data_IF_545819134311
#
_entry.id   IF_545819134311
#
_cell.length_a   1.000
_cell.length_b   1.000
_cell.length_c   1.000
_cell.angle_alpha   90.00
_cell.angle_beta   90.00
_cell.angle_gamma   90.00
#
_symmetry.space_group_name_H-M   'P 1'
#
loop_
_entity.id
_entity.type
_entity.pdbx_description
1 polymer ?
#
# COMPACT_ATOMS: atom_id res chain seq x y z
N UNK A 1 14.78 -9.22 -20.81
CA UNK A 1 13.52 -9.65 -20.72
C UNK A 1 13.13 -9.30 -19.63
N UNK A 2 13.65 -8.23 -19.00
CA UNK A 2 13.49 -7.84 -17.75
C UNK A 2 13.58 -5.93 -17.51
N UNK A 3 12.25 -5.79 -18.44
CA UNK A 3 11.25 -4.88 -18.76
C UNK A 3 10.22 -4.83 -17.88
N UNK A 4 9.83 -6.18 -17.58
CA UNK A 4 8.21 -6.17 -17.03
C UNK A 4 8.20 -6.17 -15.11
N UNK A 5 8.89 -6.64 -14.61
CA UNK A 5 9.25 -6.92 -13.37
C UNK A 5 9.16 -5.97 -12.39
N UNK A 6 10.38 -4.21 -12.71
CA UNK A 6 10.07 -3.23 -12.39
C UNK A 6 8.38 -2.86 -12.34
N UNK A 7 7.95 -2.82 -14.05
CA UNK A 7 6.05 -2.38 -14.16
C UNK A 7 5.35 -3.05 -13.20
N UNK A 8 5.62 -4.04 -12.98
CA UNK A 8 4.69 -5.39 -11.87
C UNK A 8 4.86 -5.01 -10.67
N UNK A 9 5.77 -4.64 -10.36
CA UNK A 9 6.43 -4.56 -8.62
C UNK A 9 5.95 -2.77 -8.31
N UNK A 10 5.69 -2.19 -9.34
CA UNK A 10 5.47 -0.69 -9.40
C UNK A 10 3.87 -0.87 -9.47
N UNK A 11 3.18 -1.66 -10.29
CA UNK A 11 1.66 -1.69 -10.18
C UNK A 11 1.16 -2.39 -8.56
N UNK A 12 2.32 -3.69 -8.45
CA UNK A 12 1.51 -3.62 -7.41
C UNK A 12 1.58 -2.91 -6.13
N UNK A 13 2.77 -2.20 -6.07
CA UNK A 13 3.01 -1.21 -4.47
C UNK A 13 1.81 -0.41 -4.92
N UNK A 14 1.59 0.24 -5.44
CA UNK A 14 0.43 1.40 -5.91
C UNK A 14 -0.60 1.10 -5.76
N UNK A 15 -1.33 -0.32 -6.16
CA UNK A 15 -2.17 -0.97 -5.91
C UNK A 15 -2.68 -1.25 -4.57
N UNK A 16 -1.62 -1.67 -4.23
CA UNK A 16 -1.40 -2.21 -2.31
C UNK A 16 -1.95 -0.49 -1.66
N UNK A 17 -1.03 -0.09 -1.88
CA UNK A 17 -0.60 1.38 -1.19
C UNK A 17 -2.27 2.56 -1.85
N UNK A 18 -2.60 2.33 -2.57
CA UNK A 18 -4.46 2.96 -2.46
C UNK A 18 -5.30 2.63 -1.77
N UNK A 19 -5.28 0.58 -1.89
CA UNK A 19 -6.26 -0.23 -0.68
C UNK A 19 -6.07 0.13 0.63
N UNK A 20 -4.54 0.69 1.15
CA UNK A 20 -4.22 0.91 2.36
C UNK A 20 -4.31 2.43 2.68
N UNK A 21 -4.64 3.19 1.73
CA UNK A 21 -5.33 4.65 2.28
C UNK A 21 -6.71 4.32 2.86
N UNK A 22 -7.35 3.75 1.74
CA UNK A 22 -8.64 3.71 1.87
C UNK A 22 -8.88 2.89 3.06
N UNK A 23 -7.99 2.29 4.09
CA UNK A 23 -7.95 1.41 5.64
C UNK A 23 -8.03 2.68 6.63
N UNK A 24 -8.39 3.71 6.80
CA UNK A 24 -9.24 4.52 7.23
C UNK A 24 -9.51 4.56 9.09
N UNK A 25 -10.38 2.58 8.94
CA UNK A 25 -10.94 2.23 9.81
C UNK A 25 -10.87 0.89 9.79
N UNK A 26 -11.10 0.20 10.84
CA UNK A 26 -11.18 -1.38 10.30
C UNK A 26 -11.90 -1.95 9.60
N UNK A 27 -11.79 -2.29 8.31
CA UNK A 27 -12.78 -2.16 7.17
C UNK A 27 -12.43 -3.74 6.66
N UNK A 28 -13.40 -4.88 6.87
CA UNK A 28 -13.06 -6.16 6.32
C UNK A 28 -13.18 -6.49 4.86
N UNK A 29 -13.59 -5.74 3.86
CA UNK A 29 -13.73 -5.40 2.32
C UNK A 29 -11.81 -5.43 1.97
N UNK A 30 -11.87 -4.26 2.76
CA UNK A 30 -9.96 -3.32 2.46
C UNK A 30 -8.99 -4.58 3.22
N UNK A 31 -8.94 -4.97 4.31
CA UNK A 31 -7.82 -6.06 5.35
C UNK A 31 -7.94 -7.27 3.58
N UNK A 32 -9.14 -7.88 3.55
CA UNK A 32 -9.37 -8.91 2.64
C UNK A 32 -8.59 -8.45 0.77
N UNK A 33 -9.26 -7.13 0.90
CA UNK A 33 -8.08 -7.27 -0.78
C UNK A 33 -6.87 -6.82 -0.95
N UNK A 34 -6.41 -6.25 0.41
CA UNK A 34 -5.12 -5.97 0.73
C UNK A 34 -4.34 -7.03 1.30
N UNK A 35 -5.19 -8.50 1.93
CA UNK A 35 -4.65 -9.94 1.78
C UNK A 35 -4.43 -10.61 0.28
N UNK A 36 -5.43 -10.27 -0.57
CA UNK A 36 -5.54 -11.01 -1.58
C UNK A 36 -4.57 -10.23 -2.65
N UNK A 37 -4.15 -8.86 -2.45
CA UNK A 37 -3.09 -8.44 -2.99
C UNK A 37 -1.80 -8.60 -2.94
N UNK A 38 -1.43 -9.23 -1.57
CA UNK A 38 -0.22 -9.83 -0.58
C UNK A 38 -0.07 -11.04 -1.55
N UNK A 39 -1.32 -12.03 -1.73
CA UNK A 39 -0.91 -13.51 -1.94
C UNK A 39 -0.48 -13.39 -3.58
N UNK A 40 -1.35 -12.77 -3.96
CA UNK A 40 -1.00 -12.12 -5.34
C UNK A 40 0.47 -12.02 -6.18
N UNK A 41 0.97 -11.34 -5.15
CA UNK A 41 2.16 -10.23 -5.44
C UNK A 41 3.17 -10.55 -4.28
N UNK A 42 3.67 -12.38 -4.20
CA UNK A 42 4.69 -12.75 -3.18
C UNK A 42 5.71 -12.08 -3.66
N UNK A 43 5.96 -12.45 -4.74
CA UNK A 43 7.28 -11.63 -5.41
C UNK A 43 7.79 -10.58 -5.00
N UNK A 44 6.81 -9.76 -4.25
CA UNK A 44 7.46 -8.16 -3.95
C UNK A 44 6.90 -7.85 -2.85
N UNK A 45 6.85 -9.11 -1.97
CA UNK A 45 6.24 -9.08 -0.51
C UNK A 45 7.25 -8.12 0.66
N UNK A 46 8.44 -8.02 -0.06
CA UNK A 46 9.63 -7.08 0.76
C UNK A 46 8.75 -5.59 0.48
N UNK A 47 9.12 -5.23 -0.78
CA UNK A 47 7.98 -3.89 -1.03
C UNK A 47 6.96 -3.66 -0.06
N UNK A 48 5.95 -4.63 -0.47
CA UNK A 48 4.57 -4.37 0.65
C UNK A 48 4.52 -4.41 2.23
N UNK A 49 5.56 -5.22 2.79
CA UNK A 49 5.78 -5.28 3.98
C UNK A 49 6.28 -3.71 4.10
N UNK A 50 7.44 -2.86 3.65
CA UNK A 50 7.84 -1.66 3.66
C UNK A 50 6.52 -0.59 3.72
N UNK A 51 5.49 -0.74 3.02
CA UNK A 51 4.76 0.31 2.49
C UNK A 51 3.79 -0.01 4.25
N UNK A 52 3.68 -1.53 4.38
CA UNK A 52 3.01 -1.28 6.01
C UNK A 52 3.90 -1.01 6.69
N UNK A 53 4.66 -1.19 7.13
CA UNK A 53 5.65 -0.68 8.20
C UNK A 53 5.92 0.85 8.16
N UNK A 54 5.57 1.88 6.72
CA UNK A 54 5.84 2.95 6.83
C UNK A 54 4.23 3.63 7.77
N UNK A 55 3.07 2.84 7.22
CA UNK A 55 1.65 3.20 7.04
C UNK A 55 1.72 3.00 9.00
N UNK A 56 2.10 1.82 9.29
CA UNK A 56 2.26 1.23 10.82
C UNK A 56 2.94 2.82 11.69
N UNK A 57 4.03 3.07 11.08
CA UNK A 57 5.51 3.60 11.77
C UNK A 57 5.26 5.30 12.08
N UNK A 58 5.32 5.23 13.62
CA UNK A 58 4.89 6.75 14.25
C UNK A 58 5.19 7.94 13.71
N UNK A 59 5.98 8.03 12.35
CA UNK A 59 5.89 9.16 11.73
C UNK A 59 4.69 9.34 10.77
N UNK A 60 4.01 8.54 10.23
CA UNK A 60 2.97 8.89 9.17
C UNK A 60 1.98 9.07 10.14
N UNK A 61 1.71 8.83 11.69
CA UNK A 61 0.60 9.45 12.37
C UNK A 61 0.43 10.40 12.58
N UNK A 62 1.20 11.59 12.09
CA UNK A 62 1.95 13.02 12.03
C UNK A 62 1.61 13.73 10.59
N UNK A 63 1.81 12.88 9.41
CA UNK A 63 1.73 12.86 8.66
C UNK A 63 0.51 13.41 7.48
N UNK A 64 -0.57 12.43 8.14
CA UNK A 64 -1.48 12.15 7.31
C UNK A 64 -2.57 12.93 7.25
N UNK A 65 -2.11 14.30 8.26
CA UNK A 65 -3.25 15.11 8.23
C UNK A 65 -2.53 16.27 7.05
N UNK A 66 -1.53 15.95 6.46
CA UNK A 66 -0.98 16.64 5.49
C UNK A 66 -1.93 17.06 3.91
N UNK A 67 -1.99 15.43 3.51
CA UNK A 67 -2.30 14.51 2.37
C UNK A 67 -3.87 15.52 1.85
N UNK A 68 -5.08 15.03 3.11
CA UNK A 68 -6.18 15.82 2.74
C UNK A 68 -6.65 17.11 2.60
N UNK A 69 -5.54 18.15 2.08
CA UNK A 69 -5.64 19.47 2.06
C UNK A 69 -5.16 20.20 0.74
N UNK A 70 -4.77 18.85 -0.17
CA UNK A 70 -4.28 19.14 -1.12
C UNK A 70 -4.78 18.87 -2.62
N UNK A 71 -6.19 18.50 -2.34
CA UNK A 71 -7.07 18.13 -3.26
C UNK A 71 -8.00 19.22 -3.88
N UNK A 72 -7.76 20.31 -4.06
CA UNK A 72 -8.64 21.72 -3.94
C UNK A 72 -7.88 21.95 -5.26
#
# INVERSE_FOLDING_TARGET
>A
MAMDDNAAREDACREYQSSLEDLTFNSKPHINMLTILAEENLNFAKDIVAIIEAQISPSRRCANMAASVTTC
#
